data_IF_119523768557
#
_entry.id   IF_119523768557
#
_cell.length_a   1.000
_cell.length_b   1.000
_cell.length_c   1.000
_cell.angle_alpha   90.00
_cell.angle_beta   90.00
_cell.angle_gamma   90.00
#
_symmetry.space_group_name_H-M   'P 1'
#
loop_
_entity.id
_entity.type
_entity.pdbx_description
1 polymer ?
#
# COMPACT_ATOMS: atom_id res chain seq x y z
N UNK A 1 23.19 48.20 -25.38
CA UNK A 1 23.31 46.62 -26.31
C UNK A 1 23.74 45.42 -25.77
N UNK A 2 23.00 44.67 -24.93
CA UNK A 2 23.03 43.10 -24.58
C UNK A 2 22.80 41.75 -25.60
N UNK A 3 24.37 41.38 -25.12
CA UNK A 3 24.49 40.15 -26.24
C UNK A 3 24.16 39.09 -25.10
N UNK A 4 23.12 38.38 -26.00
CA UNK A 4 22.02 36.90 -25.80
C UNK A 4 22.42 35.91 -26.72
N UNK A 5 23.66 35.42 -25.70
CA UNK A 5 23.79 33.64 -26.52
C UNK A 5 23.30 32.71 -25.50
N UNK A 6 22.77 31.51 -26.33
CA UNK A 6 22.80 30.58 -25.86
C UNK A 6 23.58 29.41 -25.24
N UNK A 7 23.47 29.65 -23.39
CA UNK A 7 24.22 28.13 -23.17
C UNK A 7 23.96 27.35 -23.36
N UNK A 8 24.74 25.69 -24.32
CA UNK A 8 24.59 24.53 -24.55
C UNK A 8 24.67 23.88 -23.03
N UNK A 9 23.72 23.61 -22.76
CA UNK A 9 23.94 22.29 -21.67
C UNK A 9 24.60 20.86 -22.10
N UNK A 10 25.80 20.76 -21.64
CA UNK A 10 26.35 19.69 -21.89
C UNK A 10 26.02 18.62 -21.09
N UNK A 11 25.60 17.40 -21.37
CA UNK A 11 25.49 16.17 -20.93
C UNK A 11 26.77 15.47 -20.45
N UNK A 12 26.62 15.57 -19.07
CA UNK A 12 27.76 14.79 -18.40
C UNK A 12 27.49 13.28 -19.29
N UNK A 13 28.71 12.66 -19.88
CA UNK A 13 28.04 11.12 -19.96
C UNK A 13 28.53 10.40 -18.21
N UNK A 14 27.94 9.60 -17.76
CA UNK A 14 28.39 9.16 -16.42
C UNK A 14 28.57 7.62 -16.92
N UNK A 15 29.73 7.45 -17.17
CA UNK A 15 30.31 5.88 -17.24
C UNK A 15 29.92 4.77 -16.73
N UNK A 16 28.79 3.84 -17.23
CA UNK A 16 28.36 2.81 -15.82
C UNK A 16 29.17 1.66 -15.85
N UNK A 17 29.51 1.07 -14.54
CA UNK A 17 30.43 -0.32 -15.18
C UNK A 17 29.73 -1.78 -15.68
N UNK A 18 30.22 -2.34 -16.34
CA UNK A 18 29.60 -3.83 -16.96
C UNK A 18 28.85 -4.11 -15.79
N UNK A 19 27.92 -4.07 -15.61
CA UNK A 19 27.12 -5.75 -14.68
C UNK A 19 26.23 -6.72 -15.49
N UNK A 20 27.05 -8.08 -15.14
CA UNK A 20 25.92 -9.07 -15.70
C UNK A 20 25.24 -9.53 -15.10
N UNK A 21 24.24 -8.61 -14.47
CA UNK A 21 23.14 -8.97 -13.43
C UNK A 21 21.55 -8.32 -13.38
N UNK A 22 21.17 -9.22 -14.81
CA UNK A 22 19.75 -8.67 -15.07
C UNK A 22 18.80 -8.62 -13.75
N UNK A 23 19.05 -7.71 -12.75
CA UNK A 23 18.07 -7.62 -12.12
C UNK A 23 17.35 -6.38 -12.17
N UNK A 24 15.82 -5.98 -12.57
CA UNK A 24 15.68 -5.04 -12.86
C UNK A 24 15.82 -3.48 -11.67
N UNK A 25 16.47 -2.94 -12.11
CA UNK A 25 16.92 -1.62 -11.39
C UNK A 25 15.54 -0.84 -11.22
N UNK A 26 14.51 -1.01 -11.99
CA UNK A 26 12.79 -0.56 -11.81
C UNK A 26 12.42 -0.66 -10.45
N UNK A 27 12.71 -1.80 -10.12
CA UNK A 27 12.11 -2.00 -8.55
C UNK A 27 12.20 -1.00 -7.68
N UNK A 28 13.53 -0.70 -7.40
CA UNK A 28 14.17 0.45 -6.44
C UNK A 28 13.42 1.65 -6.50
N UNK A 29 12.88 2.45 -8.14
CA UNK A 29 12.67 3.42 -8.70
C UNK A 29 10.60 3.49 -8.15
N UNK A 30 10.20 2.60 -8.36
CA UNK A 30 8.32 2.24 -7.55
C UNK A 30 8.65 2.57 -6.09
N UNK A 31 9.58 1.95 -5.48
CA UNK A 31 9.57 1.85 -4.14
C UNK A 31 9.44 2.86 -3.52
N UNK A 32 10.70 4.64 -4.14
CA UNK A 32 11.03 5.56 -3.68
C UNK A 32 10.47 6.32 -3.63
N UNK A 33 8.99 6.58 -4.42
CA UNK A 33 8.20 7.54 -4.49
C UNK A 33 7.84 7.73 -3.30
N UNK A 34 7.72 7.03 -1.81
CA UNK A 34 6.92 7.22 -0.58
C UNK A 34 8.16 8.08 0.07
N UNK A 35 9.19 8.45 -0.25
CA UNK A 35 10.25 8.53 0.19
C UNK A 35 10.78 10.50 0.31
N UNK A 36 10.43 11.29 -0.94
CA UNK A 36 10.88 12.34 -1.55
C UNK A 36 9.79 13.17 -1.44
N UNK A 37 9.34 13.63 -0.40
CA UNK A 37 8.56 15.61 -0.22
C UNK A 37 8.60 15.43 1.03
N UNK A 38 10.07 16.02 1.48
CA UNK A 38 10.00 16.94 2.74
C UNK A 38 9.89 18.25 1.84
N UNK A 39 9.11 18.99 2.70
CA UNK A 39 9.03 20.14 2.67
C UNK A 39 7.70 21.05 1.72
N UNK A 40 6.71 21.71 2.15
CA UNK A 40 6.58 22.91 2.26
C UNK A 40 4.99 23.04 3.02
N UNK A 41 5.18 23.55 3.81
CA UNK A 41 4.53 24.28 5.07
C UNK A 41 3.82 25.43 4.36
N UNK A 42 2.59 25.33 4.32
CA UNK A 42 1.60 26.46 4.30
C UNK A 42 0.61 26.52 5.00
N UNK A 43 0.49 26.72 6.11
CA UNK A 43 -0.72 27.37 6.92
C UNK A 43 -2.08 28.34 5.96
N UNK A 44 -3.49 27.73 6.11
CA UNK A 44 -4.27 29.10 5.45
C UNK A 44 -5.41 28.73 6.89
N UNK A 45 -6.25 29.18 7.16
CA UNK A 45 -7.11 29.51 8.29
C UNK A 45 -8.42 29.24 8.26
N UNK A 46 -9.19 29.01 9.11
CA UNK A 46 -10.93 28.75 8.99
C UNK A 46 -11.61 30.46 8.41
N UNK A 47 -12.56 29.63 8.20
CA UNK A 47 -13.50 30.33 8.31
C UNK A 47 -14.72 29.50 7.93
N UNK A 48 -16.16 30.18 9.54
CA UNK A 48 -17.08 29.12 9.57
C UNK A 48 -18.12 30.07 8.60
N UNK A 49 -19.31 29.36 8.33
CA UNK A 49 -20.64 30.27 8.02
C UNK A 49 -21.64 29.02 7.93
N UNK A 50 -22.44 29.22 9.41
CA UNK A 50 -23.77 28.36 9.42
C UNK A 50 -24.88 28.69 8.68
N UNK A 51 -25.67 27.89 8.75
CA UNK A 51 -26.95 27.55 8.09
C UNK A 51 -27.77 26.41 8.26
N UNK A 52 -29.11 26.16 9.18
CA UNK A 52 -29.86 25.29 9.25
C UNK A 52 -30.92 25.62 8.86
N UNK A 53 -31.47 24.57 7.70
CA UNK A 53 -32.38 24.22 7.72
C UNK A 53 -33.22 22.77 6.99
N UNK A 54 -33.81 21.99 7.30
CA UNK A 54 -34.63 21.04 6.24
C UNK A 54 -34.17 19.86 6.03
N UNK A 55 -35.17 18.60 7.15
CA UNK A 55 -35.08 17.41 6.40
C UNK A 55 -34.78 16.69 4.72
N UNK A 56 -33.82 16.08 4.80
CA UNK A 56 -34.40 15.05 3.03
C UNK A 56 -33.37 13.88 3.07
N UNK A 57 -33.41 12.51 3.92
CA UNK A 57 -32.56 11.72 3.11
C UNK A 57 -31.18 12.22 2.23
N UNK A 58 -30.17 12.70 2.74
CA UNK A 58 -29.43 12.56 2.23
C UNK A 58 -28.25 11.61 1.55
N UNK A 59 -28.51 10.68 0.99
CA UNK A 59 -26.86 10.03 0.42
C UNK A 59 -25.86 11.05 0.24
N UNK A 60 -25.12 10.82 1.12
CA UNK A 60 -23.88 11.78 0.93
C UNK A 60 -23.14 11.19 -0.32
N UNK A 61 -23.46 11.29 -1.26
CA UNK A 61 -22.97 11.21 -2.49
C UNK A 61 -21.06 12.00 -2.13
N UNK A 62 -20.09 11.91 -1.72
CA UNK A 62 -18.91 12.88 -1.09
C UNK A 62 -17.81 12.44 -2.38
N UNK A 63 -18.35 13.48 -3.63
CA UNK A 63 -17.57 13.53 -4.81
C UNK A 63 -16.85 14.41 -4.12
N UNK A 64 -15.74 14.26 -3.47
CA UNK A 64 -14.81 15.12 -3.33
C UNK A 64 -13.45 14.36 -4.07
N UNK A 65 -13.43 15.54 -5.41
CA UNK A 65 -11.89 15.20 -6.10
C UNK A 65 -11.48 16.03 -5.55
N UNK A 66 -10.61 15.51 -4.25
CA UNK A 66 -9.16 16.06 -3.38
C UNK A 66 -8.46 15.27 -3.81
N UNK A 67 -7.24 14.74 -4.20
CA UNK A 67 -6.10 14.24 -4.64
C UNK A 67 -6.08 13.69 -3.13
N UNK A 68 -5.95 12.50 -2.54
CA UNK A 68 -5.84 11.89 -1.45
C UNK A 68 -4.34 11.26 -1.26
N UNK A 69 -3.08 11.96 -0.03
CA UNK A 69 -2.38 11.28 -0.06
C UNK A 69 -2.32 9.90 0.46
N UNK A 70 -1.29 8.92 -0.37
CA UNK A 70 -1.57 7.70 0.68
C UNK A 70 -0.91 7.50 1.76
N UNK A 71 -0.36 8.24 2.47
CA UNK A 71 0.38 8.73 3.76
C UNK A 71 -1.38 8.82 4.68
N UNK A 72 -1.39 9.55 4.33
CA UNK A 72 -2.99 9.71 5.01
C UNK A 72 -4.17 8.82 5.40
N UNK A 73 -4.14 8.02 4.12
CA UNK A 73 -4.83 6.85 4.24
C UNK A 73 -3.90 5.73 5.30
N UNK A 74 -2.75 5.67 5.12
CA UNK A 74 -2.04 4.81 5.97
C UNK A 74 -2.36 5.74 7.24
N UNK A 75 -1.64 6.60 7.47
CA UNK A 75 -2.51 6.95 8.65
C UNK A 75 -3.84 6.47 9.67
N UNK A 76 -5.31 6.59 8.57
CA UNK A 76 -6.37 6.07 9.15
C UNK A 76 -6.64 4.84 9.44
N UNK A 77 -6.05 3.73 8.22
CA UNK A 77 -6.09 2.57 8.41
C UNK A 77 -5.14 1.70 9.60
N UNK A 78 -3.98 2.64 9.83
CA UNK A 78 -3.22 1.85 10.97
C UNK A 78 -3.69 2.62 12.50
N UNK A 79 -4.15 3.48 12.41
CA UNK A 79 -5.35 4.12 13.67
C UNK A 79 -6.17 3.17 14.07
N UNK A 80 -6.88 1.98 13.15
CA UNK A 80 -7.68 1.43 13.50
C UNK A 80 -6.94 -0.26 14.02
N UNK A 81 -5.43 -0.21 13.84
CA UNK A 81 -5.01 -0.98 14.52
C UNK A 81 -4.83 -0.96 15.93
N UNK A 82 -5.39 -2.36 16.63
CA UNK A 82 -5.41 -1.94 18.18
C UNK A 82 -4.14 -1.96 18.82
N UNK A 83 -3.91 -1.05 20.02
CA UNK A 83 -2.86 -1.37 20.61
C UNK A 83 -2.86 -2.42 21.44
N UNK A 84 -3.81 -3.16 21.91
CA UNK A 84 -3.12 -4.71 22.09
C UNK A 84 -2.68 -5.32 21.45
N UNK A 85 -2.96 -5.06 20.16
CA UNK A 85 -2.17 -5.84 18.84
C UNK A 85 -0.84 -6.84 19.23
N UNK A 86 -0.66 -8.16 19.81
CA UNK A 86 0.56 -8.61 20.44
C UNK A 86 1.55 -9.01 18.93
N UNK A 87 0.46 -9.74 17.97
CA UNK A 87 1.33 -10.33 16.86
C UNK A 87 0.26 -9.93 15.54
N UNK A 88 1.13 -9.02 14.96
CA UNK A 88 0.52 -8.39 13.19
C UNK A 88 1.68 -9.32 12.48
N UNK A 89 1.07 -9.97 11.39
CA UNK A 89 1.45 -9.90 10.19
C UNK A 89 1.61 -8.94 8.76
N UNK A 90 2.58 -8.77 8.01
CA UNK A 90 2.64 -7.50 6.59
C UNK A 90 3.06 -8.45 5.99
N UNK A 91 2.11 -9.17 5.13
CA UNK A 91 2.21 -9.32 3.76
C UNK A 91 3.22 -8.55 2.40
N UNK A 92 4.00 -8.97 2.07
CA UNK A 92 4.32 -7.91 0.74
C UNK A 92 5.48 -6.41 2.20
N UNK A 93 6.52 -7.21 2.83
CA UNK A 93 6.55 -6.46 3.35
C UNK A 93 8.03 -5.05 2.83
N UNK A 94 8.45 -5.52 1.75
CA UNK A 94 8.88 -4.87 0.97
C UNK A 94 10.48 -4.30 2.01
N UNK A 95 10.76 -3.46 1.71
CA UNK A 95 11.91 -2.67 2.55
C UNK A 95 11.59 -1.92 3.57
N UNK A 96 10.24 -2.73 4.40
CA UNK A 96 9.32 -2.05 5.48
C UNK A 96 9.07 -0.62 5.62
N UNK A 97 8.04 0.19 4.65
CA UNK A 97 8.02 1.47 4.65
C UNK A 97 6.70 2.26 5.95
N UNK A 98 6.39 1.03 6.32
CA UNK A 98 5.36 1.07 6.90
C UNK A 98 5.63 0.69 8.76
N UNK A 99 6.83 0.20 8.45
CA UNK A 99 7.33 0.54 10.23
C UNK A 99 6.80 1.48 11.55
N UNK A 100 7.21 2.39 11.22
CA UNK A 100 6.70 3.93 11.90
C UNK A 100 5.41 3.76 12.13
N UNK A 101 4.38 3.05 11.63
CA UNK A 101 3.35 3.15 12.06
C UNK A 101 2.67 2.33 13.04
N UNK A 102 3.29 0.65 12.96
CA UNK A 102 3.93 -0.41 13.67
C UNK A 102 4.13 0.18 15.01
N UNK A 103 5.79 1.05 15.02
CA UNK A 103 5.70 1.33 16.35
C UNK A 103 5.23 2.42 16.90
N UNK A 104 4.85 3.15 16.32
CA UNK A 104 3.70 4.73 16.53
C UNK A 104 2.82 3.27 17.66
N UNK A 105 2.26 2.97 17.17
CA UNK A 105 0.65 1.79 17.64
C UNK A 105 0.59 0.71 19.25
N UNK A 106 2.36 0.09 19.17
CA UNK A 106 2.62 -0.28 20.04
C UNK A 106 3.91 -0.56 19.62
N UNK A 107 5.13 -0.52 20.60
CA UNK A 107 6.51 -0.56 20.07
C UNK A 107 6.97 -1.86 20.93
N UNK A 108 6.30 -2.67 21.52
CA UNK A 108 6.02 -4.31 22.08
C UNK A 108 5.42 -4.87 21.11
N UNK A 109 5.03 -4.93 19.96
CA UNK A 109 4.43 -5.48 18.83
C UNK A 109 5.33 -6.56 18.71
N UNK A 110 4.98 -8.07 18.04
CA UNK A 110 5.75 -9.07 17.04
C UNK A 110 5.20 -8.95 15.89
N UNK A 111 6.07 -8.23 14.69
CA UNK A 111 5.69 -8.06 13.39
C UNK A 111 6.57 -8.88 13.01
N UNK A 112 5.49 -10.07 12.39
CA UNK A 112 5.86 -10.64 11.01
C UNK A 112 5.73 -9.75 9.69
N UNK A 113 6.95 -9.72 9.19
CA UNK A 113 6.98 -9.40 7.69
C UNK A 113 7.62 -10.46 6.45
N UNK A 114 6.37 -10.51 5.53
CA UNK A 114 6.45 -11.89 4.74
C UNK A 114 6.97 -11.28 3.41
N UNK A 115 8.03 -11.84 2.64
CA UNK A 115 8.32 -10.96 1.21
C UNK A 115 8.94 -12.35 0.63
N UNK A 116 8.85 -12.90 -0.57
CA UNK A 116 9.45 -13.56 -1.43
C UNK A 116 10.67 -13.26 -1.70
N UNK A 117 10.83 -12.25 -1.56
CA UNK A 117 12.27 -11.57 -2.25
C UNK A 117 13.25 -11.87 -0.66
N UNK A 118 14.05 -12.60 -0.55
CA UNK A 118 14.85 -12.82 0.70
C UNK A 118 15.63 -11.35 1.19
N UNK A 119 16.50 -10.91 -0.51
CA UNK A 119 16.92 -9.72 -0.28
C UNK A 119 16.20 -8.01 0.44
N UNK A 120 14.73 -8.68 1.01
CA UNK A 120 14.07 -7.56 1.71
C UNK A 120 14.32 -7.45 2.99
N UNK A 121 14.96 -8.83 3.54
CA UNK A 121 15.01 -9.10 5.33
C UNK A 121 16.06 -7.89 5.46
N UNK A 122 17.19 -7.22 4.92
CA UNK A 122 17.88 -6.30 5.72
C UNK A 122 17.42 -4.67 5.46
N UNK A 123 16.94 -4.58 4.66
CA UNK A 123 16.37 -3.43 4.52
C UNK A 123 15.25 -3.42 5.38
N UNK A 124 14.07 -4.20 5.36
CA UNK A 124 12.93 -4.29 6.44
C UNK A 124 13.37 -4.07 8.01
N UNK A 125 14.95 -5.12 8.11
CA UNK A 125 15.46 -5.22 9.35
C UNK A 125 15.89 -3.29 9.66
N UNK A 126 16.42 -2.57 8.77
CA UNK A 126 16.67 -1.37 8.97
C UNK A 126 16.31 -0.40 9.44
N UNK A 127 14.75 -0.57 8.57
CA UNK A 127 13.76 -0.18 8.85
C UNK A 127 13.22 -0.13 9.98
N UNK A 128 12.73 -0.79 10.93
CA UNK A 128 12.09 -1.67 11.85
C UNK A 128 12.65 -0.92 13.04
N UNK A 129 14.40 -0.99 12.91
CA UNK A 129 15.17 -0.30 14.00
C UNK A 129 15.21 1.15 14.13
N UNK A 130 14.83 1.35 12.65
CA UNK A 130 14.86 3.16 12.68
C UNK A 130 13.65 3.50 13.08
N UNK A 131 12.83 2.98 12.74
CA UNK A 131 11.18 3.33 13.45
C UNK A 131 11.51 2.80 15.20
N UNK A 132 12.12 2.17 15.62
CA UNK A 132 12.57 1.81 17.55
C UNK A 132 11.76 0.80 17.66
N UNK A 133 11.48 -0.09 16.93
CA UNK A 133 10.90 -1.49 17.20
C UNK A 133 12.23 -2.85 17.64
N UNK A 134 12.11 -3.28 18.78
CA UNK A 134 13.21 -3.85 18.85
C UNK A 134 13.89 -5.07 18.40
N UNK A 135 14.32 -5.34 18.12
CA UNK A 135 14.95 -6.42 17.77
C UNK A 135 14.32 -7.66 17.42
N UNK A 136 14.42 -8.10 18.50
CA UNK A 136 13.37 -9.32 18.81
C UNK A 136 12.01 -9.28 18.24
N UNK A 137 11.73 -7.78 17.99
CA UNK A 137 10.14 -8.22 17.78
C UNK A 137 9.31 -7.86 16.42
N UNK A 138 10.97 -7.62 15.23
CA UNK A 138 10.93 -8.45 13.76
C UNK A 138 11.03 -8.78 13.21
N UNK A 139 10.25 -10.18 12.72
CA UNK A 139 10.55 -11.32 12.27
C UNK A 139 10.26 -11.75 10.72
N UNK A 140 11.19 -11.13 10.15
CA UNK A 140 10.73 -11.58 8.34
C UNK A 140 10.67 -12.53 8.31
N UNK A 141 9.92 -13.43 7.45
CA UNK A 141 9.37 -14.78 6.73
C UNK A 141 9.93 -14.73 5.39
N UNK A 142 10.60 -15.55 4.68
CA UNK A 142 10.30 -15.73 3.32
C UNK A 142 9.23 -16.51 2.64
N UNK A 143 8.68 -16.08 2.28
CA UNK A 143 7.14 -16.64 1.45
C UNK A 143 6.03 -15.92 0.51
N UNK A 144 5.58 -16.62 0.27
CA UNK A 144 4.42 -16.09 -0.65
C UNK A 144 2.97 -15.91 -0.23
N UNK A 145 2.05 -14.37 -0.46
CA UNK A 145 0.62 -14.52 0.39
C UNK A 145 -0.27 -16.22 0.27
N UNK A 146 -0.25 -16.76 -0.29
CA UNK A 146 -0.72 -18.06 -1.02
C UNK A 146 -0.65 -19.24 -0.07
N UNK A 147 0.66 -19.22 0.64
CA UNK A 147 1.05 -19.66 1.18
C UNK A 147 1.93 -19.28 2.16
N UNK A 148 0.88 -18.52 3.55
CA UNK A 148 1.90 -18.30 4.91
C UNK A 148 2.47 -19.10 5.25
N UNK A 149 3.81 -18.94 6.00
CA UNK A 149 4.20 -19.62 7.03
C UNK A 149 3.98 -19.53 8.41
N UNK A 150 2.85 -19.41 8.85
CA UNK A 150 2.46 -19.47 9.99
C UNK A 150 1.59 -20.33 10.16
N UNK A 151 1.03 -20.78 11.67
CA UNK A 151 -0.33 -21.42 11.97
C UNK A 151 -1.37 -20.66 11.99
N UNK A 152 -2.44 -21.69 11.92
CA UNK A 152 -3.56 -21.59 12.17
C UNK A 152 -3.96 -20.34 13.32
N UNK A 153 -4.63 -19.41 13.36
CA UNK A 153 -5.52 -18.47 14.42
C UNK A 153 -4.27 -17.70 15.53
N UNK A 154 -3.06 -17.51 14.58
CA UNK A 154 -1.88 -17.47 15.34
C UNK A 154 -1.32 -15.60 15.06
N UNK A 155 -2.01 -15.03 14.14
CA UNK A 155 -1.86 -13.48 14.52
C UNK A 155 -2.75 -12.28 15.05
N UNK A 156 -2.90 -11.52 15.35
CA UNK A 156 -4.06 -10.63 15.83
C UNK A 156 -4.69 -9.61 15.21
N UNK A 157 -3.87 -9.08 13.76
CA UNK A 157 -3.73 -8.36 12.45
C UNK A 157 -3.16 -9.30 11.37
N UNK A 158 -3.30 -8.85 10.03
CA UNK A 158 -3.13 -9.01 8.83
C UNK A 158 -2.93 -7.64 8.58
N UNK A 159 -1.81 -7.09 7.90
CA UNK A 159 -1.91 -5.93 7.10
C UNK A 159 -1.18 -6.09 5.51
N UNK A 160 -2.20 -5.52 4.57
CA UNK A 160 -1.03 -5.76 3.10
C UNK A 160 -1.55 -4.32 2.73
N UNK A 161 -0.38 -3.84 1.96
CA UNK A 161 -0.32 -2.64 1.69
C UNK A 161 0.50 -2.93 0.31
N UNK A 162 -0.83 -2.03 -1.02
CA UNK A 162 -0.26 -2.31 -2.58
C UNK A 162 0.66 -3.53 -2.45
N UNK A 163 -0.12 -4.78 -2.86
CA UNK A 163 0.69 -5.96 -2.64
C UNK A 163 -0.24 -7.39 -2.87
N UNK A 164 -1.95 -6.65 -2.87
CA UNK A 164 -2.84 -7.62 -3.61
C UNK A 164 -2.41 -7.65 -4.93
N UNK A 165 -2.11 -6.67 -6.01
CA UNK A 165 -2.00 -6.71 -7.17
C UNK A 165 -0.84 -7.27 -7.65
N UNK A 166 -0.11 -8.16 -7.19
CA UNK A 166 1.22 -8.16 -7.19
C UNK A 166 1.18 -10.00 -6.89
N UNK A 167 0.47 -10.67 -5.86
CA UNK A 167 0.18 -11.65 -5.91
C UNK A 167 -0.54 -12.48 -6.71
N UNK A 168 0.35 -14.04 -6.81
CA UNK A 168 -0.52 -14.66 -8.08
C UNK A 168 -1.88 -14.95 -8.05
N UNK A 169 -2.60 -15.14 -6.92
CA UNK A 169 -3.67 -15.54 -6.57
C UNK A 169 -4.52 -15.08 -5.13
N UNK A 170 -4.80 -13.86 -5.68
CA UNK A 170 -5.60 -12.60 -4.50
C UNK A 170 -7.17 -14.16 -3.67
N UNK A 171 -7.24 -15.06 -4.26
CA UNK A 171 -8.99 -15.56 -3.40
C UNK A 171 -8.02 -16.39 -2.76
N UNK A 172 -6.61 -17.35 -2.88
CA UNK A 172 -5.79 -17.81 -2.33
C UNK A 172 -5.33 -17.34 -1.07
N UNK A 173 -4.44 -16.16 -1.33
CA UNK A 173 -4.10 -15.29 -0.31
C UNK A 173 -4.74 -14.74 0.25
N UNK A 174 -6.30 -14.36 0.32
CA UNK A 174 -7.43 -13.95 1.19
C UNK A 174 -7.87 -15.20 2.06
N UNK A 175 -7.82 -16.98 1.73
CA UNK A 175 -7.50 -17.66 2.15
C UNK A 175 -6.58 -17.97 3.41
N UNK A 176 -5.51 -17.51 3.16
CA UNK A 176 -4.70 -17.98 3.65
C UNK A 176 -4.65 -16.63 4.79
N UNK A 177 -4.94 -15.93 4.53
CA UNK A 177 -5.35 -14.57 5.70
C UNK A 177 -5.96 -14.57 6.48
N UNK A 178 -7.01 -15.48 6.15
CA UNK A 178 -8.49 -15.45 7.01
C UNK A 178 -7.72 -17.00 8.07
N UNK A 179 -7.13 -17.70 8.17
CA UNK A 179 -6.34 -19.01 8.32
C UNK A 179 -5.67 -18.05 9.13
N UNK A 180 -4.98 -17.69 8.97
CA UNK A 180 -3.88 -16.99 9.84
C UNK A 180 -4.32 -16.09 11.05
N UNK A 181 -5.57 -15.44 10.84
CA UNK A 181 -6.04 -14.10 11.54
C UNK A 181 -6.69 -15.26 12.56
N UNK A 182 -6.73 -14.49 14.22
CA UNK A 182 -7.67 -15.51 14.97
C UNK A 182 -9.24 -14.93 15.27
N UNK A 183 -10.12 -15.50 15.59
CA UNK A 183 -11.17 -14.82 16.15
C UNK A 183 -11.46 -13.68 16.41
N UNK A 184 -12.16 -12.73 15.73
CA UNK A 184 -12.24 -11.23 15.91
C UNK A 184 -10.58 -10.26 15.33
N UNK A 185 -9.62 -10.94 14.62
CA UNK A 185 -8.92 -10.52 14.23
C UNK A 185 -9.05 -9.75 13.27
N UNK A 186 -8.21 -8.63 12.70
CA UNK A 186 -8.78 -7.48 11.52
C UNK A 186 -7.67 -8.23 10.51
N UNK A 187 -8.48 -7.75 9.12
CA UNK A 187 -7.07 -7.85 7.92
C UNK A 187 -7.55 -5.77 7.35
N UNK A 188 -6.37 -5.54 7.94
CA UNK A 188 -6.44 -4.03 7.33
C UNK A 188 -5.31 -4.17 5.32
N UNK A 189 -6.19 -3.36 4.88
CA UNK A 189 -5.57 -3.32 3.67
C UNK A 189 -5.94 -2.03 3.01
N UNK A 190 -4.90 -1.55 1.95
CA UNK A 190 -4.90 -0.66 0.93
C UNK A 190 -4.21 -1.03 -0.20
N UNK A 191 -5.32 -0.83 -1.48
CA UNK A 191 -4.42 -1.48 -2.55
C UNK A 191 -4.86 -0.40 -4.14
N UNK A 192 -4.19 -0.49 -5.00
CA UNK A 192 -4.69 -0.32 -6.01
C UNK A 192 -5.23 -0.87 -6.48
N UNK A 193 -6.42 -0.73 -7.32
CA UNK A 193 -7.72 -1.99 -8.30
C UNK A 193 -8.06 -1.48 -9.52
N UNK A 194 -8.82 -2.07 -10.11
CA UNK A 194 -9.55 -1.65 -11.54
C UNK A 194 -10.29 -0.76 -11.44
N UNK A 195 -10.30 0.53 -12.55
CA UNK A 195 -11.19 1.41 -12.68
C UNK A 195 -12.47 0.66 -13.30
N UNK A 196 -13.82 1.67 -13.08
CA UNK A 196 -14.75 1.28 -12.89
C UNK A 196 -15.21 0.42 -14.19
N UNK A 197 -16.11 -0.64 -14.28
CA UNK A 197 -16.45 -1.84 -15.27
C UNK A 197 -16.78 -0.71 -16.64
N UNK A 198 -16.72 -1.31 -17.84
CA UNK A 198 -17.16 -0.37 -18.69
C UNK A 198 -16.89 0.67 -19.44
N UNK A 199 -15.69 1.23 -18.10
CA UNK A 199 -15.20 2.73 -18.44
C UNK A 199 -13.95 2.38 -19.20
N UNK A 200 -13.43 3.34 -20.42
CA UNK A 200 -12.71 3.84 -21.33
C UNK A 200 -11.21 3.35 -20.66
N UNK A 201 -11.05 3.65 -18.89
CA UNK A 201 -10.14 3.95 -18.19
C UNK A 201 -9.70 2.48 -17.85
N UNK A 202 -10.97 1.55 -17.52
CA UNK A 202 -10.25 0.29 -17.63
C UNK A 202 -9.94 -0.73 -18.43
N UNK A 203 -10.61 -0.67 -19.83
CA UNK A 203 -10.37 -1.20 -21.10
C UNK A 203 -8.31 -0.62 -20.86
N UNK A 204 -8.07 0.83 -21.40
CA UNK A 204 -6.63 1.41 -20.84
C UNK A 204 -5.84 0.45 -20.02
N UNK A 205 -6.68 0.43 -19.08
CA UNK A 205 -5.49 -0.62 -17.97
C UNK A 205 -5.55 -2.00 -18.44
N UNK A 206 -6.58 -2.64 -18.87
CA UNK A 206 -6.10 -4.10 -19.47
C UNK A 206 -5.46 -4.09 -20.57
N UNK A 207 -5.22 -3.01 -21.37
CA UNK A 207 -4.12 -3.23 -22.44
C UNK A 207 -2.38 -2.75 -21.80
N UNK A 208 -2.46 -2.08 -21.11
CA UNK A 208 -1.35 -1.87 -20.49
C UNK A 208 -0.83 -3.12 -19.57
N UNK A 209 -1.57 -3.70 -18.91
CA UNK A 209 -1.38 -4.30 -17.67
C UNK A 209 -0.58 -5.61 -18.02
N UNK A 210 -0.53 -6.10 -19.31
CA UNK A 210 1.14 -7.22 -19.29
C UNK A 210 2.80 -6.21 -19.36
N UNK A 211 2.36 -5.01 -19.49
CA UNK A 211 3.22 -4.46 -19.51
C UNK A 211 3.65 -4.08 -18.25
N UNK A 212 2.95 -3.63 -17.24
CA UNK A 212 3.04 -2.76 -16.37
C UNK A 212 3.32 -4.01 -15.17
N UNK A 213 2.69 -5.56 -15.00
CA UNK A 213 3.21 -6.71 -14.59
C UNK A 213 4.61 -7.18 -15.20
N UNK A 214 5.46 -7.18 -16.07
CA UNK A 214 7.05 -7.05 -16.26
C UNK A 214 7.79 -6.09 -15.58
N UNK A 215 7.11 -4.89 -15.11
CA UNK A 215 7.91 -3.20 -15.13
C UNK A 215 7.36 -3.39 -13.45
N UNK A 216 6.58 -3.92 -12.77
CA UNK A 216 6.63 -3.44 -11.23
C UNK A 216 5.82 -5.07 -10.80
N UNK A 217 7.04 -6.17 -10.64
CA UNK A 217 6.63 -7.29 -9.85
C UNK A 217 5.63 -7.54 -10.01
N UNK A 218 4.91 -8.09 -10.48
CA UNK A 218 3.61 -8.60 -11.30
C UNK A 218 2.46 -7.76 -10.60
N UNK A 219 2.77 -6.42 -10.54
CA UNK A 219 1.54 -5.64 -10.87
C UNK A 219 0.67 -5.26 -11.54
N UNK A 220 -1.16 -6.27 -11.40
CA UNK A 220 -2.20 -6.18 -12.43
C UNK A 220 -2.60 -4.87 -11.75
N UNK A 221 -2.47 -4.11 -12.99
CA UNK A 221 -3.56 -2.90 -13.33
C UNK A 221 -4.83 -2.96 -13.53
N UNK A 222 -5.54 -3.75 -13.74
CA UNK A 222 -7.06 -4.29 -13.55
C UNK A 222 -7.62 -5.51 -13.16
N UNK A 223 -7.24 -5.81 -11.76
CA UNK A 223 -7.30 -6.36 -11.03
C UNK A 223 -8.63 -5.82 -10.45
N UNK A 224 -9.51 -6.77 -9.94
CA UNK A 224 -10.70 -6.33 -9.05
C UNK A 224 -10.65 -6.68 -7.38
N UNK A 225 -9.76 -6.54 -7.20
CA UNK A 225 -9.33 -6.57 -5.43
C UNK A 225 -10.27 -6.48 -4.73
N UNK A 226 -11.52 -5.63 -5.00
CA UNK A 226 -12.45 -5.30 -4.18
C UNK A 226 -13.85 -6.16 -3.98
N UNK A 227 -13.57 -6.78 -5.06
CA UNK A 227 -14.81 -7.52 -4.86
C UNK A 227 -14.34 -9.11 -4.26
N UNK A 228 -13.00 -9.42 -5.13
CA UNK A 228 -12.49 -10.89 -4.26
C UNK A 228 -12.26 -10.37 -2.64
N UNK A 229 -11.81 -9.47 -2.16
CA UNK A 229 -12.19 -9.11 -0.48
C UNK A 229 -13.59 -9.07 0.02
N UNK A 230 -14.52 -8.47 -1.02
CA UNK A 230 -15.78 -8.52 -0.62
C UNK A 230 -16.31 -10.56 -0.59
N UNK A 231 -16.27 -11.16 -1.73
CA UNK A 231 -16.47 -12.49 -1.28
C UNK A 231 -15.88 -13.22 -1.04
N UNK A 232 -14.55 -12.67 -0.27
CA UNK A 232 -13.80 -13.46 0.61
C UNK A 232 -14.58 -14.38 1.81
N UNK A 233 -15.63 -14.00 2.34
CA UNK A 233 -16.39 -14.38 3.34
C UNK A 233 -15.81 -14.21 4.82
N UNK A 234 -15.79 -12.88 5.07
CA UNK A 234 -15.28 -12.32 6.86
C UNK A 234 -16.38 -12.41 7.30
N UNK A 235 -16.25 -12.98 8.34
CA UNK A 235 -17.23 -13.46 9.74
C UNK A 235 -17.82 -12.23 9.99
N UNK A 236 -16.85 -11.46 10.39
CA UNK A 236 -16.92 -9.88 10.97
C UNK A 236 -17.26 -8.50 9.83
N UNK A 237 -17.72 -8.99 8.84
CA UNK A 237 -18.24 -8.07 7.78
C UNK A 237 -16.88 -7.28 6.93
N UNK A 238 -17.09 -6.63 6.15
CA UNK A 238 -15.89 -5.73 5.04
C UNK A 238 -16.40 -4.13 5.06
N UNK A 239 -15.76 -3.47 5.45
CA UNK A 239 -15.18 -1.98 5.60
C UNK A 239 -14.74 -1.49 4.56
N UNK A 240 -14.89 -1.10 3.54
CA UNK A 240 -14.13 -0.34 2.02
C UNK A 240 -14.92 0.79 2.02
N UNK A 241 -13.53 1.82 1.66
CA UNK A 241 -13.74 2.96 0.88
C UNK A 241 -12.61 2.95 0.02
N UNK A 242 -13.31 3.62 -1.39
CA UNK A 242 -12.63 4.11 -2.56
C UNK A 242 -12.45 5.25 -2.41
N UNK A 243 -11.28 5.59 -2.99
CA UNK A 243 -10.65 7.19 -3.50
C UNK A 243 -9.67 6.94 -4.74
N UNK A 244 -9.20 8.07 -5.40
CA UNK A 244 -8.62 8.10 -6.45
C UNK A 244 -7.54 9.03 -5.65
N UNK A 245 -5.71 8.29 -6.10
CA UNK A 245 -4.42 8.99 -5.45
C UNK A 245 -4.43 9.46 -7.07
N UNK A 246 -3.58 10.61 -6.58
CA UNK A 246 -2.49 11.43 -7.52
C UNK A 246 -0.97 10.21 -7.58
N UNK A 247 -0.58 9.15 -8.75
CA UNK A 247 0.05 8.65 -8.72
C UNK A 247 0.76 8.97 -10.45
N UNK A 248 1.52 8.80 -10.39
CA UNK A 248 2.23 8.13 -11.59
C UNK A 248 3.18 6.67 -11.83
N UNK A 249 2.26 5.82 -12.30
CA UNK A 249 1.71 6.08 -13.62
C UNK A 249 0.12 6.40 -13.15
N UNK A 250 -0.48 7.37 -14.33
CA UNK A 250 -1.97 7.90 -13.80
C UNK A 250 -3.04 6.46 -13.84
N UNK A 251 -2.31 5.49 -14.23
CA UNK A 251 -3.69 4.65 -14.62
C UNK A 251 -3.86 3.56 -13.08
N UNK A 252 -2.77 4.07 -12.19
CA UNK A 252 -3.18 3.16 -10.84
C UNK A 252 -4.05 3.94 -10.08
N UNK A 253 -4.37 5.16 -10.30
CA UNK A 253 -5.28 6.27 -9.49
C UNK A 253 -6.42 5.59 -8.89
N UNK A 254 -7.09 4.60 -9.46
CA UNK A 254 -8.03 4.01 -8.37
C UNK A 254 -7.90 2.84 -7.26
N UNK A 255 -7.94 3.55 -6.27
CA UNK A 255 -7.53 2.90 -4.96
C UNK A 255 -8.99 2.37 -4.33
N UNK A 256 -8.29 1.55 -3.11
CA UNK A 256 -9.43 1.32 -1.85
C UNK A 256 -8.64 1.29 -0.67
N UNK A 257 -8.83 1.22 0.57
CA UNK A 257 -8.53 1.45 2.12
C UNK A 257 -9.51 0.62 2.54
N UNK A 258 -9.09 -0.23 3.78
CA UNK A 258 -10.51 -1.03 4.39
C UNK A 258 -9.55 -1.74 5.59
N UNK A 259 -11.27 -2.43 6.09
CA UNK A 259 -11.07 -3.49 7.16
C UNK A 259 -12.23 -4.50 6.67
N UNK A 260 -11.54 -5.62 7.24
CA UNK A 260 -12.16 -7.08 6.91
C UNK A 260 -12.13 -7.67 8.65
N UNK A 261 -13.13 -8.22 9.05
CA UNK A 261 -13.06 -9.00 10.79
C UNK A 261 -13.52 -10.45 10.21
N UNK A 262 -12.09 -11.07 11.17
CA UNK A 262 -12.52 -12.38 10.98
C UNK A 262 -13.65 -13.16 11.98
#
# INVERSE_FOLDING_TARGET
MYDLRPRTLTFLEVALPPTTDTTPIFSLLFFSQCSVFKGFSRSTSSAEAGGVLGGSTRVLICSVSSLVKIEDCKVKIFDKLSEKAEKVLEIGIGTGPNMRYYAARNSNVTLYGLDPNPKMKKYARKSATKAGLKPKNFRFKQGVGEAIPLKDNSVDAVVATLVLCSVSDVTQTLKEIKRVLRQGGVFIFLEHVAAKDGSFFKRLQKLLDPLQQRLADGCHLARNTRECILEAGFSGGVEVQTFSMYSFPWMTRPHIYGLAYN
#
